data_IF_123783822653
#
_entry.id   IF_123783822653
#
_cell.length_a   1.000
_cell.length_b   1.000
_cell.length_c   1.000
_cell.angle_alpha   90.00
_cell.angle_beta   90.00
_cell.angle_gamma   90.00
#
_symmetry.space_group_name_H-M   'P 1'
#
loop_
_entity.id
_entity.type
_entity.pdbx_description
1 polymer ?
#
# COMPACT_ATOMS: atom_id res chain seq x y z
N UNK A 1 0.47 0.45 -37.01
CA UNK A 1 -0.69 0.36 -35.51
C UNK A 1 0.02 0.00 -34.68
N UNK A 2 -0.72 0.60 -33.00
CA UNK A 2 0.23 0.35 -32.09
C UNK A 2 -0.65 -0.60 -31.17
N UNK A 3 -0.25 -0.94 -30.29
CA UNK A 3 -1.04 -1.78 -29.42
C UNK A 3 -0.17 -1.83 -27.79
N UNK A 4 -0.61 -2.28 -26.75
CA UNK A 4 -0.13 -2.31 -25.73
C UNK A 4 -0.36 -3.21 -24.96
N UNK A 5 0.82 -4.10 -23.99
CA UNK A 5 0.72 -5.38 -23.38
C UNK A 5 1.03 -4.90 -21.66
N UNK A 6 -0.20 -5.31 -21.03
CA UNK A 6 0.41 -5.26 -19.43
C UNK A 6 0.97 -6.98 -19.10
N UNK A 7 2.29 -6.63 -18.67
CA UNK A 7 3.07 -7.61 -18.06
C UNK A 7 3.11 -7.51 -16.39
N UNK A 8 1.85 -8.51 -15.55
CA UNK A 8 1.77 -8.53 -14.49
C UNK A 8 2.98 -9.53 -13.33
N UNK A 9 3.60 -8.93 -12.90
CA UNK A 9 4.32 -9.55 -12.31
C UNK A 9 4.19 -11.14 -11.47
N UNK A 10 2.77 -11.21 -10.97
CA UNK A 10 2.28 -12.40 -10.64
C UNK A 10 1.68 -13.45 -11.76
N UNK A 11 1.52 -12.70 -12.78
CA UNK A 11 0.97 -13.82 -13.38
C UNK A 11 1.44 -15.02 -14.18
N UNK A 12 2.56 -15.59 -13.82
CA UNK A 12 2.78 -16.41 -14.59
C UNK A 12 4.14 -17.28 -13.64
N UNK A 13 3.43 -17.46 -12.19
CA UNK A 13 4.31 -18.00 -11.49
C UNK A 13 4.27 -19.29 -11.08
N UNK A 14 3.14 -20.18 -11.95
CA UNK A 14 3.02 -21.78 -12.43
C UNK A 14 4.11 -22.02 -13.51
N UNK A 15 4.84 -20.99 -14.31
CA UNK A 15 5.28 -21.50 -15.39
C UNK A 15 6.88 -20.66 -14.94
N UNK A 16 7.20 -19.82 -13.75
CA UNK A 16 7.99 -18.99 -13.79
C UNK A 16 8.33 -18.51 -12.22
N UNK A 17 8.27 -19.86 -11.39
CA UNK A 17 8.31 -20.03 -9.68
C UNK A 17 9.07 -18.97 -9.13
N UNK A 18 10.32 -18.77 -9.63
CA UNK A 18 11.07 -17.95 -9.08
C UNK A 18 10.89 -16.36 -9.58
N UNK A 19 9.98 -15.97 -9.98
CA UNK A 19 9.45 -14.57 -10.73
C UNK A 19 9.58 -13.65 -8.93
N UNK A 20 9.79 -12.97 -8.92
CA UNK A 20 9.56 -11.55 -8.20
C UNK A 20 9.22 -10.68 -8.68
N UNK A 21 8.91 -9.50 -7.72
CA UNK A 21 7.93 -8.38 -8.52
C UNK A 21 8.50 -7.48 -9.18
N UNK A 22 10.73 -7.09 -8.84
CA UNK A 22 11.08 -6.85 -9.75
C UNK A 22 11.83 -7.35 -10.86
N UNK A 23 11.66 -8.60 -10.84
CA UNK A 23 12.15 -9.70 -11.64
C UNK A 23 11.53 -10.74 -12.44
N UNK A 24 10.83 -10.24 -13.30
CA UNK A 24 9.86 -11.58 -14.19
C UNK A 24 9.94 -11.91 -15.60
N UNK A 25 9.36 -12.65 -15.60
CA UNK A 25 8.84 -12.93 -17.27
C UNK A 25 7.25 -13.18 -17.24
N UNK A 26 6.82 -13.13 -18.06
CA UNK A 26 5.46 -13.53 -18.24
C UNK A 26 5.57 -14.27 -19.49
N UNK A 27 4.44 -14.82 -19.37
CA UNK A 27 3.33 -16.08 -20.38
C UNK A 27 2.29 -15.65 -21.14
N UNK A 28 2.55 -15.29 -22.31
CA UNK A 28 1.25 -14.09 -22.89
C UNK A 28 0.21 -15.60 -23.64
N UNK A 29 -0.66 -15.26 -23.65
CA UNK A 29 -1.52 -16.69 -24.00
C UNK A 29 -1.42 -16.78 -24.96
N UNK A 30 -1.67 -16.01 -25.62
CA UNK A 30 -1.02 -16.42 -27.62
C UNK A 30 0.28 -15.63 -28.08
N UNK A 31 0.73 -16.28 -28.80
CA UNK A 31 1.96 -15.46 -29.38
C UNK A 31 1.56 -14.31 -30.17
N UNK A 32 2.91 -12.67 -29.90
CA UNK A 32 2.29 -11.53 -30.79
C UNK A 32 3.55 -11.66 -31.82
N UNK A 33 2.34 -11.51 -32.88
CA UNK A 33 3.74 -11.25 -34.52
C UNK A 33 3.60 -9.99 -34.50
N UNK A 34 5.00 -9.94 -34.71
CA UNK A 34 5.62 -8.56 -35.11
C UNK A 34 6.12 -8.25 -36.79
N UNK A 35 5.41 -7.57 -37.69
CA UNK A 35 6.46 -8.12 -39.05
C UNK A 35 6.82 -6.66 -39.29
N UNK A 36 8.02 -6.97 -40.02
CA UNK A 36 8.98 -5.71 -40.48
C UNK A 36 9.86 -5.10 -39.27
N UNK A 37 10.45 -4.05 -39.23
CA UNK A 37 10.82 -3.07 -38.40
C UNK A 37 10.12 -2.84 -37.10
N UNK A 38 10.53 -3.39 -35.72
CA UNK A 38 9.54 -2.57 -34.57
C UNK A 38 10.61 -2.44 -33.49
N UNK A 39 9.85 -1.34 -32.82
CA UNK A 39 10.21 -1.00 -31.77
C UNK A 39 9.21 -1.08 -30.44
N UNK A 40 10.13 -1.05 -28.72
CA UNK A 40 9.09 -1.42 -28.13
C UNK A 40 9.33 -0.97 -27.09
N UNK A 41 8.07 0.57 -26.33
CA UNK A 41 8.52 1.72 -25.28
C UNK A 41 7.93 0.72 -24.38
N UNK A 42 8.54 1.62 -23.12
CA UNK A 42 7.95 0.80 -21.85
C UNK A 42 6.87 2.11 -21.82
N UNK A 43 5.76 1.98 -21.59
CA UNK A 43 4.67 3.56 -21.82
C UNK A 43 4.15 3.82 -20.18
N UNK A 44 3.74 2.35 -19.25
CA UNK A 44 3.59 3.00 -17.41
C UNK A 44 4.37 1.54 -17.02
N UNK A 45 4.63 2.02 -15.98
CA UNK A 45 5.19 1.09 -14.97
C UNK A 45 4.24 1.24 -13.32
N UNK A 46 3.52 -0.05 -12.78
CA UNK A 46 3.42 0.65 -11.34
C UNK A 46 3.95 -0.45 -10.60
N UNK A 47 4.24 0.29 -9.26
CA UNK A 47 5.06 -0.48 -8.15
C UNK A 47 4.24 -0.27 -6.31
N UNK A 48 3.82 -1.30 -6.54
CA UNK A 48 3.14 -1.29 -5.16
C UNK A 48 4.25 -0.53 -3.95
N UNK A 49 4.00 0.10 -3.36
CA UNK A 49 4.77 0.83 -2.64
C UNK A 49 4.21 1.10 -1.36
N UNK A 50 3.87 -0.48 -0.64
CA UNK A 50 3.35 -0.99 0.48
C UNK A 50 4.48 -0.17 1.59
N UNK A 51 4.53 0.74 1.90
CA UNK A 51 5.35 1.55 3.12
C UNK A 51 4.47 1.28 3.93
N UNK A 52 4.81 0.03 5.11
CA UNK A 52 4.31 -0.56 6.06
C UNK A 52 4.95 0.66 7.77
N UNK A 53 4.17 2.28 7.31
CA UNK A 53 4.17 3.04 7.92
C UNK A 53 3.98 2.90 9.76
N UNK A 54 3.17 1.55 10.01
CA UNK A 54 3.10 0.82 11.29
C UNK A 54 3.89 -0.65 11.73
N UNK A 55 5.20 0.06 12.05
CA UNK A 55 6.01 -1.39 12.20
C UNK A 55 6.74 -1.02 13.98
N UNK A 56 7.23 -2.20 14.38
CA UNK A 56 7.25 -2.49 15.60
C UNK A 56 8.24 -1.44 16.33
N UNK A 57 8.91 -0.17 15.73
CA UNK A 57 9.45 0.73 16.23
C UNK A 57 8.50 2.18 15.82
N UNK A 58 7.56 1.98 15.28
CA UNK A 58 6.87 3.60 14.67
C UNK A 58 4.93 2.72 14.73
N UNK A 59 4.64 2.71 15.56
CA UNK A 59 3.32 2.32 16.25
C UNK A 59 2.31 2.70 17.28
N UNK A 60 3.01 3.86 17.72
CA UNK A 60 2.22 4.59 18.86
C UNK A 60 1.13 5.92 18.27
N UNK A 61 0.18 5.68 18.88
CA UNK A 61 -0.54 7.04 18.72
C UNK A 61 -1.51 7.56 19.81
N UNK A 62 -1.51 8.86 19.72
CA UNK A 62 -2.12 9.71 20.59
C UNK A 62 -3.21 10.97 20.16
N UNK A 63 -4.19 10.70 20.80
CA UNK A 63 -4.84 11.97 20.44
C UNK A 63 -5.43 12.06 21.50
N UNK A 64 -6.18 14.02 21.87
CA UNK A 64 -6.65 14.50 22.62
C UNK A 64 -8.29 14.24 22.75
N UNK A 65 -8.88 13.73 24.06
CA UNK A 65 -10.70 14.37 23.94
C UNK A 65 -10.51 15.21 25.33
N UNK A 66 -11.67 15.83 24.38
CA UNK A 66 -11.95 17.16 25.74
C UNK A 66 -13.02 18.15 24.92
N UNK A 67 -13.58 18.78 25.49
CA UNK A 67 -14.46 19.71 25.60
C UNK A 67 -13.28 21.08 26.24
N UNK A 68 -13.71 22.11 25.96
CA UNK A 68 -13.42 23.78 25.86
C UNK A 68 -12.48 23.89 27.22
N UNK A 69 -12.75 23.00 28.60
CA UNK A 69 -12.18 23.07 29.48
C UNK A 69 -11.62 21.98 30.22
N UNK A 70 -11.70 20.59 29.69
CA UNK A 70 -10.84 19.72 30.09
C UNK A 70 -10.51 19.15 28.93
N UNK A 71 -9.24 18.35 28.50
CA UNK A 71 -8.51 17.81 27.83
C UNK A 71 -8.12 16.48 28.37
N UNK A 72 -8.37 15.33 27.97
CA UNK A 72 -7.43 14.14 28.25
C UNK A 72 -6.46 13.32 27.10
N UNK A 73 -5.18 13.32 27.26
CA UNK A 73 -4.68 12.41 26.74
C UNK A 73 -4.61 11.28 26.29
N UNK A 74 -5.16 10.39 25.12
CA UNK A 74 -4.76 8.91 25.38
C UNK A 74 -4.03 8.73 24.62
N UNK A 75 -3.07 7.70 24.76
CA UNK A 75 -1.73 6.89 24.25
C UNK A 75 -2.38 5.49 24.30
N UNK A 76 -1.89 4.55 23.06
CA UNK A 76 -1.99 3.43 22.73
C UNK A 76 -0.85 3.13 21.57
N UNK A 77 -1.05 1.76 21.30
CA UNK A 77 -0.01 1.01 20.17
C UNK A 77 -1.05 0.32 19.52
N UNK A 78 -0.41 0.39 18.23
CA UNK A 78 -1.14 -0.39 17.07
C UNK A 78 -0.54 -1.49 16.83
N UNK A 79 -0.56 -2.78 16.71
CA UNK A 79 -0.21 -3.63 16.20
C UNK A 79 0.21 -3.57 14.86
N UNK A 80 1.22 -4.32 15.11
CA UNK A 80 2.27 -4.22 13.09
C UNK A 80 0.94 -4.58 12.33
N UNK A 81 0.99 -4.16 10.73
CA UNK A 81 0.18 -4.22 10.28
C UNK A 81 -1.57 -4.43 10.22
N UNK A 82 -1.93 -3.76 11.13
CA UNK A 82 -3.46 -4.28 12.21
C UNK A 82 -4.13 -2.52 11.26
N UNK A 83 -3.43 -2.16 10.06
CA UNK A 83 -4.41 -0.80 9.19
C UNK A 83 -5.87 -0.92 9.92
N UNK A 84 -6.79 -2.00 9.91
CA UNK A 84 -7.54 -1.63 9.77
C UNK A 84 -8.62 -1.65 11.01
N UNK A 85 -7.70 -1.52 11.89
CA UNK A 85 -8.05 -1.29 13.63
C UNK A 85 -7.80 0.46 14.17
N UNK A 86 -7.19 1.02 13.13
CA UNK A 86 -6.94 2.57 12.81
C UNK A 86 -8.78 3.09 12.75
N UNK A 87 -9.15 2.44 11.74
CA UNK A 87 -10.77 3.05 11.40
C UNK A 87 -11.33 2.97 12.90
N UNK A 88 -10.98 1.63 13.19
CA UNK A 88 -12.17 1.68 15.21
C UNK A 88 -11.82 2.89 15.84
N UNK A 89 -10.13 2.99 16.14
CA UNK A 89 -9.93 3.86 16.91
C UNK A 89 -10.07 5.48 16.81
N UNK A 90 -10.18 5.89 15.62
CA UNK A 90 -11.15 6.93 15.05
C UNK A 90 -12.33 6.87 15.33
N UNK A 91 -13.20 5.97 14.92
CA UNK A 91 -14.89 5.80 15.54
C UNK A 91 -15.24 5.93 17.00
N UNK A 92 -14.35 5.62 17.56
CA UNK A 92 -14.72 5.24 18.88
C UNK A 92 -15.26 7.13 19.35
N UNK A 93 -15.03 7.98 18.86
CA UNK A 93 -15.24 9.40 19.54
C UNK A 93 -16.15 9.99 18.47
N UNK A 94 -17.04 9.38 17.76
CA UNK A 94 -18.12 9.89 16.65
C UNK A 94 -19.06 10.91 17.84
N UNK A 95 -18.34 11.81 18.50
CA UNK A 95 -19.45 13.08 18.87
C UNK A 95 -18.50 14.48 18.84
N UNK A 96 -17.43 14.28 18.93
CA UNK A 96 -16.90 15.80 18.35
C UNK A 96 -15.30 15.43 18.18
N UNK A 97 -15.00 16.27 16.59
CA UNK A 97 -13.88 16.99 16.66
C UNK A 97 -12.65 15.47 15.75
N UNK A 98 -12.58 16.43 14.55
CA UNK A 98 -11.29 15.08 13.84
C UNK A 98 -10.19 14.90 14.47
N UNK A 99 -9.57 13.78 14.99
CA UNK A 99 -8.58 13.54 15.40
C UNK A 99 -7.18 13.68 14.45
N UNK A 100 -6.25 14.47 15.19
CA UNK A 100 -5.09 14.77 14.61
C UNK A 100 -3.97 13.59 14.90
N UNK A 101 -4.01 12.38 13.98
CA UNK A 101 -3.01 11.42 14.72
C UNK A 101 -1.51 12.35 14.06
N UNK A 102 -0.31 12.33 14.90
CA UNK A 102 0.82 11.93 15.19
C UNK A 102 1.29 10.80 15.38
N UNK A 103 2.10 10.30 14.01
CA UNK A 103 2.56 8.91 13.93
C UNK A 103 4.24 9.30 14.59
N UNK A 104 4.86 9.24 15.12
CA UNK A 104 6.22 9.19 15.94
C UNK A 104 6.98 8.45 16.33
N UNK A 105 8.22 8.40 16.50
CA UNK A 105 8.66 7.59 17.23
C UNK A 105 8.61 8.34 18.90
N UNK A 106 9.35 7.35 20.03
CA UNK A 106 9.59 8.16 21.46
C UNK A 106 10.42 9.03 21.34
#
# INVERSE_FOLDING_TARGET
>A
MSFYITLPSDSSMHFFPENKISHFKTRLPSPVYLNGEWEVGLSEIIYPQSWLNVNGTNNYFRYKVGDSNISSTVKGTIDVDSYEKMCLILYQPYSLLYPKILIGSQ
#
